data_IF_237252354760
#
_entry.id   IF_237252354760
#
_cell.length_a   1.000
_cell.length_b   1.000
_cell.length_c   1.000
_cell.angle_alpha   90.00
_cell.angle_beta   90.00
_cell.angle_gamma   90.00
#
_symmetry.space_group_name_H-M   'P 1'
#
loop_
_entity.id
_entity.type
_entity.pdbx_description
1 polymer ?
#
# COMPACT_ATOMS: atom_id res chain seq x y z
N UNK A 1 23.52 -27.94 25.23
CA UNK A 1 22.19 -28.47 24.76
C UNK A 1 21.81 -27.79 23.22
N UNK A 2 21.96 -28.89 22.36
CA UNK A 2 22.06 -28.23 20.86
C UNK A 2 20.50 -28.44 20.20
N UNK A 3 20.43 -27.15 19.93
CA UNK A 3 18.55 -27.43 19.19
C UNK A 3 18.56 -28.24 18.39
N UNK A 4 17.62 -29.02 18.45
CA UNK A 4 17.50 -29.85 17.25
C UNK A 4 17.49 -29.21 15.63
N UNK A 5 18.17 -29.34 14.57
CA UNK A 5 18.46 -28.73 13.60
C UNK A 5 17.04 -28.60 12.89
N UNK A 6 16.70 -29.49 12.98
CA UNK A 6 14.77 -29.09 12.33
C UNK A 6 14.31 -28.26 12.76
N UNK A 7 14.48 -27.87 14.08
CA UNK A 7 13.55 -26.65 14.65
C UNK A 7 14.00 -25.35 14.06
N UNK A 8 15.74 -25.31 14.29
CA UNK A 8 16.40 -24.07 13.01
C UNK A 8 15.51 -23.59 11.89
N UNK A 9 15.82 -24.90 11.00
CA UNK A 9 15.29 -24.78 9.62
C UNK A 9 13.65 -24.15 9.33
N UNK A 10 12.77 -24.88 10.40
CA UNK A 10 11.47 -24.18 10.26
C UNK A 10 11.19 -22.35 10.75
N UNK A 11 12.08 -22.38 11.49
CA UNK A 11 12.13 -20.50 12.26
C UNK A 11 12.94 -19.98 10.88
N UNK A 12 14.04 -20.54 10.55
CA UNK A 12 14.71 -20.10 9.58
C UNK A 12 13.81 -19.37 7.96
N UNK A 13 13.00 -20.64 8.03
CA UNK A 13 11.91 -20.28 6.52
C UNK A 13 10.91 -19.20 7.12
N UNK A 14 10.31 -19.26 8.31
CA UNK A 14 9.52 -18.18 8.68
C UNK A 14 10.30 -16.98 8.99
N UNK A 15 11.30 -17.16 9.27
CA UNK A 15 12.29 -15.54 8.95
C UNK A 15 12.37 -15.07 7.71
N UNK A 16 12.84 -16.23 7.07
CA UNK A 16 12.74 -15.85 5.14
C UNK A 16 11.34 -15.03 4.40
N UNK A 17 10.45 -16.12 5.61
CA UNK A 17 9.00 -15.33 4.26
C UNK A 17 9.03 -13.82 4.79
N UNK A 18 9.14 -13.51 6.28
CA UNK A 18 8.87 -12.08 7.12
C UNK A 18 9.74 -11.66 6.25
N UNK A 19 10.97 -11.60 6.02
CA UNK A 19 11.39 -10.94 4.72
C UNK A 19 11.31 -10.40 3.60
N UNK A 20 10.85 -11.37 3.08
CA UNK A 20 9.78 -11.23 1.64
C UNK A 20 8.70 -10.90 0.95
N UNK A 21 8.08 -10.88 2.77
CA UNK A 21 7.06 -9.94 2.67
C UNK A 21 6.76 -8.51 2.78
N UNK A 22 8.48 -8.22 3.27
CA UNK A 22 8.99 -6.74 3.59
C UNK A 22 9.95 -6.60 2.40
N UNK A 23 10.17 -7.04 1.35
CA UNK A 23 11.18 -6.99 0.23
C UNK A 23 11.06 -6.30 -0.52
N UNK A 24 9.44 -5.69 -1.10
CA UNK A 24 9.36 -4.76 -1.71
C UNK A 24 7.87 -5.27 -2.87
N UNK A 25 7.37 -4.50 -2.95
CA UNK A 25 6.15 -4.23 -3.77
C UNK A 25 6.51 -4.32 -5.49
N UNK A 26 7.37 -3.71 -5.61
CA UNK A 26 8.00 -3.18 -7.12
C UNK A 26 8.92 -4.08 -7.71
N UNK A 27 9.15 -4.85 -6.73
CA UNK A 27 10.13 -6.24 -7.26
C UNK A 27 9.59 -7.13 -7.71
N UNK A 28 9.62 -7.96 -9.05
CA UNK A 28 9.46 -8.66 -10.02
C UNK A 28 10.81 -9.96 -9.65
N UNK A 29 10.49 -11.09 -9.45
CA UNK A 29 11.26 -12.10 -9.48
C UNK A 29 11.17 -12.55 -10.90
N UNK A 30 9.68 -13.07 -11.06
CA UNK A 30 9.51 -13.03 -12.63
C UNK A 30 8.15 -13.13 -12.63
N UNK A 31 7.70 -11.94 -13.57
CA UNK A 31 6.36 -11.12 -13.52
C UNK A 31 5.28 -12.72 -14.10
N UNK A 32 4.25 -12.58 -13.31
CA UNK A 32 3.83 -11.57 -12.18
C UNK A 32 4.47 -11.95 -10.98
N UNK A 33 5.16 -12.81 -10.29
CA UNK A 33 5.60 -13.54 -9.40
C UNK A 33 6.57 -12.33 -8.95
N UNK A 34 6.44 -11.84 -7.47
CA UNK A 34 6.61 -10.83 -6.44
C UNK A 34 7.62 -11.74 -5.41
N UNK A 35 8.39 -11.08 -4.21
CA UNK A 35 8.90 -11.82 -3.46
C UNK A 35 7.40 -12.23 -2.45
N UNK A 36 7.03 -11.69 -2.55
CA UNK A 36 5.62 -12.23 -1.40
C UNK A 36 5.48 -13.56 -1.12
N UNK A 37 5.20 -13.79 -2.58
CA UNK A 37 4.32 -14.57 -3.37
C UNK A 37 5.49 -16.16 -3.27
N UNK A 38 7.05 -16.23 -3.09
CA UNK A 38 8.37 -17.22 -2.65
C UNK A 38 7.96 -17.22 -0.98
N UNK A 39 8.12 -15.94 -0.52
CA UNK A 39 7.41 -16.23 1.19
C UNK A 39 6.45 -17.05 1.30
N UNK A 40 5.21 -17.44 0.80
CA UNK A 40 4.47 -18.02 1.25
C UNK A 40 4.95 -19.69 0.67
N UNK A 41 5.84 -20.17 0.11
CA UNK A 41 6.39 -20.95 -0.06
C UNK A 41 7.26 -21.22 1.12
N UNK A 42 8.18 -20.29 1.62
CA UNK A 42 9.04 -20.63 3.01
C UNK A 42 8.19 -20.87 3.80
N UNK A 43 6.96 -20.12 4.15
CA UNK A 43 5.88 -20.00 5.34
C UNK A 43 5.43 -21.72 5.16
N UNK A 44 5.17 -22.05 4.53
CA UNK A 44 4.45 -23.17 3.94
C UNK A 44 5.44 -24.32 4.51
N UNK A 45 6.98 -24.39 3.93
CA UNK A 45 7.58 -24.89 4.44
C UNK A 45 8.02 -24.99 6.15
N UNK A 46 7.41 -23.66 6.65
CA UNK A 46 8.39 -23.40 8.34
C UNK A 46 6.88 -24.18 8.97
N UNK A 47 5.54 -23.95 8.45
CA UNK A 47 4.38 -24.45 9.21
C UNK A 47 5.10 -26.44 8.55
N UNK A 48 5.23 -26.36 7.83
CA UNK A 48 5.34 -28.44 7.08
C UNK A 48 6.40 -28.66 8.05
N UNK A 49 7.91 -27.98 8.29
CA UNK A 49 8.48 -28.83 9.20
C UNK A 49 8.43 -28.29 10.63
N UNK A 50 8.24 -27.22 11.00
CA UNK A 50 7.92 -26.31 12.68
C UNK A 50 6.38 -27.41 13.67
N UNK A 51 6.29 -28.11 13.97
CA UNK A 51 5.41 -28.42 15.01
C UNK A 51 4.83 -27.03 16.01
N UNK A 52 5.98 -26.19 16.28
CA UNK A 52 6.13 -25.97 17.83
C UNK A 52 4.96 -24.44 17.12
N UNK A 53 5.80 -24.10 15.50
CA UNK A 53 4.75 -22.95 14.81
C UNK A 53 3.68 -23.40 14.32
N UNK A 54 2.89 -24.76 14.34
CA UNK A 54 2.16 -25.03 13.92
C UNK A 54 0.80 -24.87 15.26
N UNK A 55 1.48 -25.21 16.50
CA UNK A 55 0.79 -25.26 17.61
C UNK A 55 0.71 -23.83 18.17
N UNK A 56 1.51 -23.13 17.91
CA UNK A 56 1.46 -21.63 18.30
C UNK A 56 0.05 -21.05 16.76
N UNK A 57 0.58 -21.23 15.43
CA UNK A 57 -0.63 -20.81 14.54
C UNK A 57 -2.09 -21.46 14.73
N UNK A 58 -2.31 -22.65 15.42
CA UNK A 58 -4.04 -23.22 15.96
C UNK A 58 -4.46 -22.06 17.09
N UNK A 59 -3.81 -21.42 18.05
CA UNK A 59 -3.83 -20.37 18.86
C UNK A 59 -4.42 -19.43 18.66
N UNK A 60 -3.70 -18.82 17.51
CA UNK A 60 -3.78 -17.14 17.16
C UNK A 60 -5.08 -17.07 16.74
N UNK A 61 -5.36 -16.14 17.06
CA UNK A 61 -6.70 -14.76 16.56
C UNK A 61 -6.88 -14.57 15.42
N UNK A 62 -5.56 -14.61 14.57
CA UNK A 62 -5.71 -14.43 13.01
C UNK A 62 -6.02 -15.74 12.17
N UNK A 63 -6.02 -17.23 12.68
CA UNK A 63 -7.03 -18.08 11.95
C UNK A 63 -8.18 -18.17 12.25
N UNK A 64 -8.84 -17.36 13.33
CA UNK A 64 -9.95 -17.68 13.35
C UNK A 64 -10.31 -16.73 12.26
N UNK A 65 -10.13 -15.66 12.00
CA UNK A 65 -10.19 -14.55 11.30
C UNK A 65 -10.14 -14.94 9.72
N UNK A 66 -9.40 -15.25 9.89
CA UNK A 66 -8.59 -16.21 8.38
C UNK A 66 -9.81 -17.24 8.03
N UNK A 67 -10.15 -18.06 9.16
CA UNK A 67 -11.63 -18.58 8.66
C UNK A 67 -12.90 -18.34 8.08
N UNK A 68 -13.29 -17.31 8.99
CA UNK A 68 -14.26 -16.16 8.68
C UNK A 68 -14.26 -15.11 7.70
N UNK A 69 -13.26 -14.91 7.41
CA UNK A 69 -13.13 -14.05 6.09
C UNK A 69 -12.90 -14.96 5.24
N UNK A 70 -12.46 -16.04 4.73
CA UNK A 70 -12.77 -17.32 3.90
C UNK A 70 -14.08 -18.15 3.53
N UNK A 71 -14.81 -18.07 4.50
CA UNK A 71 -16.22 -18.29 4.25
C UNK A 71 -16.99 -17.36 3.64
N UNK A 72 -16.54 -15.83 4.17
CA UNK A 72 -17.27 -14.69 3.70
C UNK A 72 -16.84 -14.71 2.27
N UNK A 73 -15.88 -14.70 2.01
CA UNK A 73 -15.39 -14.98 0.46
C UNK A 73 -15.94 -15.69 -0.33
N UNK A 74 -16.24 -17.19 0.13
CA UNK A 74 -16.85 -18.02 -0.48
C UNK A 74 -18.36 -18.10 -0.73
N UNK A 75 -18.95 -16.85 -0.12
CA UNK A 75 -20.19 -16.40 -0.14
C UNK A 75 -20.19 -15.25 -0.95
N UNK A 76 -19.89 -14.63 -0.66
CA UNK A 76 -19.77 -13.24 -1.58
C UNK A 76 -19.21 -13.95 -3.02
N UNK A 77 -18.61 -14.90 -3.58
CA UNK A 77 -18.66 -15.28 -4.73
C UNK A 77 -20.01 -15.46 -5.11
N UNK A 78 -20.83 -16.02 -4.79
CA UNK A 78 -22.68 -16.20 -4.79
C UNK A 78 -23.14 -15.16 -6.03
N UNK A 79 -22.76 -13.54 -5.38
CA UNK A 79 -23.33 -12.45 -5.86
C UNK A 79 -22.08 -11.64 -7.11
N UNK A 80 -21.14 -12.41 -7.13
CA UNK A 80 -19.81 -11.69 -7.76
C UNK A 80 -19.81 -11.45 -9.35
N UNK A 81 -20.17 -10.02 -9.85
CA UNK A 81 -20.78 -9.96 -10.96
C UNK A 81 -19.50 -10.06 -11.70
N UNK A 82 -18.07 -9.96 -11.72
CA UNK A 82 -17.02 -10.07 -12.44
C UNK A 82 -15.76 -10.71 -11.85
N UNK A 83 -16.38 -12.12 -11.61
CA UNK A 83 -15.48 -13.47 -11.56
C UNK A 83 -14.52 -13.50 -11.52
N UNK A 84 -13.72 -12.94 -12.73
CA UNK A 84 -12.29 -13.09 -13.19
C UNK A 84 -11.19 -11.95 -11.29
N UNK A 85 -11.91 -10.74 -12.20
CA UNK A 85 -11.17 -9.92 -11.16
C UNK A 85 -11.14 -10.03 -9.79
N UNK A 86 -12.54 -10.83 -9.09
CA UNK A 86 -13.18 -11.49 -7.63
C UNK A 86 -11.81 -12.17 -7.53
N UNK A 87 -11.58 -13.34 -8.31
CA UNK A 87 -11.01 -14.31 -7.82
C UNK A 87 -9.05 -14.04 -7.84
N UNK A 88 -9.02 -12.85 -8.81
CA UNK A 88 -7.55 -12.11 -8.49
C UNK A 88 -6.85 -11.32 -7.45
N UNK A 89 -8.47 -10.61 -6.62
CA UNK A 89 -8.36 -10.02 -5.68
C UNK A 89 -8.27 -11.23 -4.16
N UNK A 90 -9.37 -12.05 -4.36
CA UNK A 90 -9.78 -13.05 -3.38
C UNK A 90 -8.00 -13.54 -3.18
N UNK A 91 -7.64 -14.40 -4.06
CA UNK A 91 -5.66 -14.80 -4.39
C UNK A 91 -5.29 -14.02 -3.59
N UNK A 92 -4.92 -12.40 -3.66
CA UNK A 92 -4.14 -11.54 -3.02
C UNK A 92 -4.60 -11.34 -1.75
N UNK A 93 -5.79 -11.26 -1.22
CA UNK A 93 -6.14 -11.31 -0.07
C UNK A 93 -6.33 -12.15 1.19
N UNK A 94 -5.82 -13.61 0.42
CA UNK A 94 -5.92 -15.07 1.10
C UNK A 94 -4.14 -14.82 0.99
N UNK A 95 -3.32 -14.15 0.40
CA UNK A 95 -2.08 -13.96 0.53
C UNK A 95 -1.86 -12.86 1.66
N UNK A 96 -2.15 -11.98 2.22
CA UNK A 96 -2.37 -11.25 3.03
C UNK A 96 -2.48 -11.75 4.42
N UNK A 97 -3.81 -12.22 4.46
CA UNK A 97 -4.23 -13.54 5.58
C UNK A 97 -2.96 -14.22 6.07
N UNK A 98 -2.45 -15.02 4.76
CA UNK A 98 -1.33 -15.69 5.31
C UNK A 98 -0.18 -14.86 5.99
N UNK A 99 0.06 -13.82 5.53
CA UNK A 99 0.77 -13.06 6.25
C UNK A 99 0.72 -12.12 7.68
N UNK A 100 -0.52 -11.68 8.22
CA UNK A 100 -0.96 -11.62 8.87
C UNK A 100 -1.02 -13.09 10.04
N UNK A 101 -1.40 -14.28 9.81
CA UNK A 101 -1.05 -15.32 10.70
C UNK A 101 0.44 -15.56 11.06
N UNK A 102 0.88 -15.27 9.48
CA UNK A 102 2.32 -15.57 10.18
C UNK A 102 3.20 -13.99 11.31
N UNK A 103 3.06 -12.87 11.01
CA UNK A 103 3.26 -12.02 11.71
C UNK A 103 2.57 -11.96 13.50
N UNK A 104 1.24 -13.15 13.86
CA UNK A 104 0.68 -13.02 14.91
C UNK A 104 1.63 -14.17 15.64
N UNK A 105 2.04 -15.14 14.72
CA UNK A 105 2.49 -16.82 15.01
C UNK A 105 3.86 -15.69 15.34
N UNK A 106 5.05 -15.08 14.21
CA UNK A 106 6.22 -14.68 14.80
C UNK A 106 6.14 -13.97 16.12
N UNK A 107 5.48 -13.05 16.56
CA UNK A 107 5.43 -12.36 17.66
C UNK A 107 4.88 -13.28 18.82
N UNK A 108 4.14 -14.00 18.91
CA UNK A 108 3.82 -14.91 19.66
C UNK A 108 4.89 -16.06 20.06
N UNK A 109 5.57 -16.57 19.11
CA UNK A 109 6.50 -17.40 19.68
C UNK A 109 7.74 -17.10 20.20
N UNK A 110 7.89 -15.67 20.23
CA UNK A 110 8.97 -15.04 20.89
C UNK A 110 10.26 -15.01 19.34
N UNK A 111 9.93 -15.53 18.50
CA UNK A 111 10.87 -15.60 17.47
C UNK A 111 11.68 -14.12 17.27
N UNK A 112 13.00 -14.28 17.01
CA UNK A 112 13.90 -12.69 16.99
C UNK A 112 13.66 -12.14 15.35
N UNK A 113 12.36 -12.18 14.84
CA UNK A 113 12.47 -11.52 13.95
C UNK A 113 12.62 -10.20 13.55
N UNK A 114 12.63 -9.68 14.37
CA UNK A 114 13.07 -8.14 14.58
C UNK A 114 14.58 -7.61 14.10
N UNK A 115 15.38 -9.05 14.40
CA UNK A 115 16.82 -8.55 13.70
C UNK A 115 17.01 -8.68 12.73
N UNK A 116 15.94 -9.17 11.55
CA UNK A 116 15.77 -8.77 9.75
C UNK A 116 15.76 -7.58 9.79
N UNK A 117 14.83 -6.63 10.46
CA UNK A 117 14.51 -5.26 10.23
C UNK A 117 15.82 -4.66 9.46
N UNK A 118 17.21 -4.27 10.40
CA UNK A 118 18.19 -3.72 10.02
C UNK A 118 18.49 -3.93 8.53
N UNK A 119 19.15 -5.00 8.45
CA UNK A 119 19.67 -5.65 7.00
C UNK A 119 18.61 -5.19 6.01
N UNK A 120 17.93 -5.29 6.07
CA UNK A 120 16.55 -5.25 5.37
C UNK A 120 16.11 -3.88 5.03
N UNK A 121 16.02 -2.93 6.00
CA UNK A 121 15.74 -1.15 6.01
C UNK A 121 16.83 -0.47 5.20
N UNK A 122 18.37 -1.10 5.26
CA UNK A 122 19.73 -1.02 4.89
C UNK A 122 19.68 -1.30 3.37
N UNK A 123 18.90 -2.60 3.24
CA UNK A 123 18.78 -3.09 1.50
C UNK A 123 17.59 -1.98 0.91
N UNK A 124 16.64 -1.63 1.57
CA UNK A 124 15.42 -0.74 0.54
C UNK A 124 16.67 0.66 0.57
N UNK A 125 17.27 1.38 1.37
CA UNK A 125 17.68 2.53 1.39
C UNK A 125 18.85 2.72 -0.06
N UNK A 126 19.52 1.16 -0.25
CA UNK A 126 20.77 0.90 -1.45
C UNK A 126 20.42 0.61 -2.64
N UNK A 127 18.51 0.34 -2.21
CA UNK A 127 17.76 0.56 -3.70
C UNK A 127 17.29 1.90 -3.83
N UNK A 128 17.14 2.39 -2.88
CA UNK A 128 16.29 3.57 -3.09
C UNK A 128 17.44 4.99 -3.85
N UNK A 129 18.90 4.92 -3.82
CA UNK A 129 19.84 5.38 -3.80
C UNK A 129 20.75 5.29 -5.64
N UNK A 130 19.49 4.10 -6.08
CA UNK A 130 20.47 3.66 -7.48
C UNK A 130 18.71 4.28 -8.50
N UNK A 131 18.82 5.10 -9.38
CA UNK A 131 17.90 5.29 -10.38
C UNK A 131 17.44 3.88 -11.33
N UNK A 132 18.83 3.10 -11.55
CA UNK A 132 18.87 2.16 -12.60
C UNK A 132 17.87 1.10 -12.07
N UNK A 133 17.69 1.22 -10.59
CA UNK A 133 16.33 0.39 -10.32
C UNK A 133 14.98 0.65 -10.79
N UNK A 134 14.94 2.25 -10.46
CA UNK A 134 13.61 2.28 -11.20
C UNK A 134 13.38 2.18 -12.89
N UNK A 135 14.55 2.04 -13.77
CA UNK A 135 14.52 1.27 -14.92
C UNK A 135 14.46 -0.30 -15.14
N UNK A 136 15.20 -1.13 -14.56
CA UNK A 136 14.58 -2.46 -14.31
C UNK A 136 13.64 -2.71 -13.75
N UNK A 137 12.74 -1.94 -12.92
CA UNK A 137 11.39 -2.63 -12.19
C UNK A 137 10.16 -1.71 -12.98
N UNK A 138 10.92 -1.14 -14.16
CA UNK A 138 9.51 -0.21 -14.76
C UNK A 138 8.85 1.13 -14.05
N UNK A 139 9.24 0.99 -12.95
CA UNK A 139 8.56 1.55 -11.84
C UNK A 139 8.33 3.44 -12.25
N UNK A 140 9.18 3.79 -13.18
CA UNK A 140 8.69 5.49 -13.15
C UNK A 140 8.85 6.30 -12.39
N UNK A 141 9.20 5.95 -11.28
CA UNK A 141 9.27 6.86 -9.63
C UNK A 141 10.30 7.56 -9.20
N UNK A 142 11.97 7.18 -9.78
CA UNK A 142 11.83 8.12 -9.65
C UNK A 142 12.16 9.83 -9.85
N UNK A 143 11.97 10.43 -8.63
CA UNK A 143 11.90 12.05 -8.80
C UNK A 143 13.19 12.54 -8.63
N UNK A 144 13.22 13.68 -10.08
CA UNK A 144 14.56 14.17 -10.36
C UNK A 144 14.51 15.16 -9.21
N UNK A 145 13.82 15.74 -8.35
CA UNK A 145 13.72 16.85 -7.00
C UNK A 145 14.37 16.06 -6.26
N UNK A 146 14.26 14.77 -5.78
CA UNK A 146 14.49 14.29 -4.76
C UNK A 146 15.71 13.26 -4.80
N UNK A 147 16.99 13.17 -4.44
CA UNK A 147 17.70 11.69 -4.15
C UNK A 147 17.48 11.06 -3.59
N UNK A 148 16.41 10.91 -2.76
CA UNK A 148 15.79 9.65 -2.34
C UNK A 148 14.12 8.86 -2.22
N UNK A 149 13.86 9.22 -3.45
CA UNK A 149 13.02 8.74 -4.21
C UNK A 149 12.54 7.52 -5.01
N UNK A 150 13.63 7.14 -5.44
CA UNK A 150 13.43 5.91 -4.99
C UNK A 150 13.55 4.48 -4.42
N UNK A 151 12.97 3.35 -4.54
CA UNK A 151 12.93 2.54 -3.40
C UNK A 151 12.04 0.97 -4.31
N UNK A 152 11.93 -0.28 -3.37
CA UNK A 152 11.32 -1.58 -3.34
C UNK A 152 9.72 -1.48 -3.76
N UNK A 153 9.61 -0.38 -2.91
CA UNK A 153 8.00 0.09 -2.67
C UNK A 153 7.38 1.05 -3.82
N UNK A 154 5.77 0.60 -4.05
CA UNK A 154 5.07 1.19 -4.96
C UNK A 154 4.86 2.90 -4.40
N UNK A 155 4.53 3.81 -5.03
CA UNK A 155 3.84 5.09 -5.02
C UNK A 155 2.47 4.54 -4.02
N UNK A 156 2.13 3.48 -4.97
CA UNK A 156 0.66 3.32 -3.78
C UNK A 156 1.09 2.37 -2.64
N UNK A 157 1.87 1.86 -2.55
CA UNK A 157 2.74 1.54 -0.93
C UNK A 157 3.97 2.52 -1.01
N UNK A 158 4.12 3.54 -0.40
CA UNK A 158 5.04 3.99 -0.28
C UNK A 158 5.84 3.77 0.79
N UNK A 159 7.19 4.14 0.75
CA UNK A 159 8.37 3.75 1.37
C UNK A 159 8.07 4.10 2.60
N UNK A 160 7.46 5.12 3.03
CA UNK A 160 7.10 6.19 4.38
C UNK A 160 5.92 5.55 4.96
N UNK A 161 5.10 4.87 4.51
CA UNK A 161 3.31 4.08 5.31
C UNK A 161 4.79 2.91 4.85
N UNK A 162 5.07 1.93 4.38
CA UNK A 162 5.87 0.56 5.12
C UNK A 162 7.20 1.48 6.70
N UNK A 163 7.46 2.01 6.43
CA UNK A 163 8.29 2.16 7.42
C UNK A 163 7.85 2.88 8.85
N UNK A 164 6.34 3.67 8.58
CA UNK A 164 5.26 3.42 9.72
C UNK A 164 5.22 2.36 10.16
N UNK A 165 4.79 1.36 9.48
CA UNK A 165 4.19 0.03 9.93
C UNK A 165 5.52 -0.40 10.26
N UNK A 166 6.76 -0.70 9.77
CA UNK A 166 7.68 -1.11 10.59
C UNK A 166 8.08 -1.07 11.79
N UNK A 167 8.14 0.31 11.98
CA UNK A 167 7.82 1.35 13.42
C UNK A 167 6.94 0.69 14.30
N UNK A 168 5.81 1.12 14.40
CA UNK A 168 4.68 0.27 14.84
C UNK A 168 4.84 -1.22 14.96
N UNK A 169 5.20 -2.16 14.39
CA UNK A 169 5.53 -3.48 14.48
C UNK A 169 6.72 -4.00 15.83
N UNK A 170 7.85 -2.76 15.13
CA UNK A 170 8.35 -3.29 16.44
C UNK A 170 8.55 -2.24 17.70
N UNK A 171 7.50 -1.29 17.77
CA UNK A 171 6.95 -0.97 18.88
C UNK A 171 6.41 -1.66 19.84
N UNK A 172 5.45 -2.46 18.91
CA UNK A 172 3.98 -3.28 19.86
C UNK A 172 5.14 -4.68 20.20
N UNK A 173 6.18 -5.05 19.48
CA UNK A 173 7.03 -6.35 20.53
C UNK A 173 7.99 -6.13 21.15
N UNK A 174 8.67 -4.51 21.25
CA UNK A 174 9.94 -4.45 22.06
C UNK A 174 9.28 -3.45 23.18
N UNK A 175 8.33 -3.02 22.73
CA UNK A 175 7.15 -2.25 24.16
C UNK A 175 8.19 -0.54 23.75
N UNK A 176 9.28 -0.26 23.00
CA UNK A 176 10.12 1.02 22.95
C UNK A 176 9.94 1.16 21.55
N UNK A 177 10.16 2.80 21.74
CA UNK A 177 9.99 3.73 20.47
C UNK A 177 11.85 3.15 20.12
N UNK A 178 11.96 2.58 18.87
CA UNK A 178 13.58 3.20 18.02
C UNK A 178 13.28 4.19 17.57
N UNK A 179 15.29 5.14 18.22
CA UNK A 179 14.86 6.51 17.61
C UNK A 179 15.52 6.59 16.28
N UNK A 180 16.35 5.00 15.82
CA UNK A 180 16.82 5.93 14.78
C UNK A 180 15.55 5.45 13.64
N UNK A 181 14.42 4.25 14.28
CA UNK A 181 13.63 3.64 13.09
C UNK A 181 12.66 5.09 12.98
N UNK A 182 12.38 5.23 14.01
CA UNK A 182 11.61 7.09 13.99
C UNK A 182 12.19 8.18 13.19
N UNK A 183 13.26 7.99 13.08
CA UNK A 183 13.87 9.34 12.93
C UNK A 183 13.44 8.95 11.10
N UNK A 184 14.48 7.55 10.85
CA UNK A 184 14.25 7.24 9.22
C UNK A 184 12.51 8.00 8.73
N UNK A 185 11.84 6.99 9.64
CA UNK A 185 10.12 7.12 8.82
C UNK A 185 9.71 8.62 9.19
N UNK A 186 10.02 9.82 9.95
CA UNK A 186 10.20 11.23 10.04
C UNK A 186 10.63 11.47 8.67
N UNK A 187 11.69 11.24 8.46
CA UNK A 187 12.37 12.26 7.45
C UNK A 187 11.76 11.23 5.78
N UNK A 188 11.21 10.29 5.87
CA UNK A 188 10.59 9.48 4.85
C UNK A 188 9.05 10.26 4.93
N UNK A 189 8.70 10.79 5.72
CA UNK A 189 6.84 11.09 5.84
C UNK A 189 7.05 12.64 5.01
N UNK A 190 8.09 13.29 5.67
CA UNK A 190 8.53 14.57 4.83
C UNK A 190 9.00 14.65 3.36
N UNK A 191 10.03 14.28 3.62
CA UNK A 191 10.59 13.94 2.36
C UNK A 191 9.80 13.52 0.82
N UNK A 192 8.85 12.77 1.48
CA UNK A 192 8.00 12.21 0.53
C UNK A 192 6.26 13.25 0.40
N UNK A 193 6.45 13.91 1.56
CA UNK A 193 5.02 14.99 1.50
C UNK A 193 4.13 13.82 1.74
N UNK A 194 3.84 12.93 2.67
CA UNK A 194 3.33 12.10 3.03
C UNK A 194 2.24 12.31 4.35
N UNK A 195 1.21 13.18 3.91
CA UNK A 195 1.17 13.96 5.27
C UNK A 195 -0.02 13.39 5.75
N UNK A 196 -0.70 12.15 5.77
CA UNK A 196 -1.24 11.19 6.85
C UNK A 196 -0.42 10.27 7.46
N UNK A 197 0.87 9.95 6.28
CA UNK A 197 1.64 8.77 7.14
C UNK A 197 1.96 9.66 8.40
N UNK A 198 2.42 10.95 8.11
CA UNK A 198 3.04 11.79 9.34
C UNK A 198 2.13 12.61 10.52
N UNK A 199 0.72 12.74 9.88
CA UNK A 199 -0.40 12.67 10.90
C UNK A 199 -0.23 11.65 12.08
N UNK A 200 -0.51 10.28 11.17
CA UNK A 200 -0.70 8.88 12.48
C UNK A 200 0.93 9.06 12.92
N UNK A 201 2.12 9.28 12.36
CA UNK A 201 2.95 9.41 13.45
C UNK A 201 3.16 10.34 14.38
N UNK A 202 2.60 11.61 14.35
CA UNK A 202 2.25 12.68 15.23
C UNK A 202 1.19 12.31 16.55
N UNK A 203 0.14 11.61 16.26
CA UNK A 203 -0.65 10.89 17.13
C UNK A 203 0.33 9.64 17.73
N UNK A 204 0.93 8.44 17.05
CA UNK A 204 1.57 7.64 17.94
C UNK A 204 2.64 8.41 18.40
N UNK A 205 3.81 9.24 18.20
CA UNK A 205 4.61 10.04 19.35
C UNK A 205 3.71 10.88 20.42
N UNK A 206 2.73 11.77 20.05
CA UNK A 206 2.01 12.06 21.20
C UNK A 206 1.35 11.04 21.78
N UNK A 207 0.59 9.95 21.66
CA UNK A 207 0.31 8.96 22.09
C UNK A 207 1.01 8.34 22.91
N UNK A 208 2.28 8.03 22.59
CA UNK A 208 2.95 6.96 23.56
C UNK A 208 4.28 8.08 24.53
N UNK A 209 4.06 9.26 24.35
CA UNK A 209 4.35 10.09 25.32
C UNK A 209 2.92 10.90 26.58
N UNK A 210 2.10 10.25 26.35
CA UNK A 210 0.51 10.53 27.31
C UNK A 210 0.78 9.10 28.20
N UNK A 211 0.65 7.91 27.02
CA UNK A 211 0.75 6.77 28.77
C UNK A 211 2.03 6.62 29.11
N UNK A 212 3.37 7.37 28.71
CA UNK A 212 4.62 6.98 29.15
C UNK A 212 4.40 7.31 30.76
N UNK A 213 4.27 6.91 31.87
CA UNK A 213 4.36 7.34 33.05
C UNK A 213 5.52 7.78 34.22
N UNK A 214 6.46 7.54 33.25
CA UNK A 214 8.28 7.57 33.62
C UNK A 214 8.27 8.78 34.51
N UNK A 215 8.99 8.71 35.63
CA UNK A 215 9.80 9.72 36.01
C UNK A 215 10.92 10.53 34.87
N UNK A 216 11.57 10.17 34.08
CA UNK A 216 12.06 10.67 33.23
C UNK A 216 11.31 11.25 31.64
N UNK A 217 9.86 11.25 31.86
CA UNK A 217 9.31 11.91 31.01
C UNK A 217 9.66 12.85 30.18
N UNK A 218 10.12 13.61 30.56
CA UNK A 218 11.00 15.25 30.13
C UNK A 218 12.03 14.55 29.18
N UNK A 219 13.15 13.81 29.71
CA UNK A 219 14.07 13.44 29.04
C UNK A 219 13.85 12.42 27.74
N UNK A 220 12.61 11.93 27.59
CA UNK A 220 12.01 10.93 26.65
C UNK A 220 11.41 11.88 25.96
N UNK A 221 10.62 13.09 26.00
CA UNK A 221 9.87 13.87 25.13
C UNK A 221 11.66 14.56 24.36
N UNK A 222 12.33 15.36 24.99
CA UNK A 222 13.24 15.68 24.52
C UNK A 222 13.92 15.05 23.28
N UNK A 223 14.17 13.46 23.75
CA UNK A 223 14.82 12.62 22.89
C UNK A 223 14.09 12.11 21.90
N UNK A 224 12.62 12.61 21.63
CA UNK A 224 11.78 12.05 20.73
C UNK A 224 11.38 13.24 19.94
N UNK A 225 11.52 14.23 20.67
CA UNK A 225 11.39 16.05 19.96
C UNK A 225 12.54 16.03 19.24
N UNK A 226 13.54 16.34 19.62
CA UNK A 226 15.08 16.15 19.18
C UNK A 226 15.19 15.21 18.00
N UNK A 227 14.52 14.05 17.68
CA UNK A 227 14.65 13.25 16.85
C UNK A 227 13.73 13.56 15.79
N UNK A 228 12.41 14.24 15.85
CA UNK A 228 11.48 14.58 15.16
C UNK A 228 12.07 16.11 14.27
N UNK A 229 12.43 16.72 15.05
CA UNK A 229 12.62 18.03 14.94
C UNK A 229 14.44 17.76 13.68
N UNK A 230 14.91 17.51 14.12
CA UNK A 230 15.88 16.77 13.38
C UNK A 230 16.28 16.45 12.07
N UNK A 231 15.07 15.32 12.07
CA UNK A 231 14.86 14.38 11.02
C UNK A 231 14.00 15.34 10.01
N UNK A 232 13.07 16.40 10.35
CA UNK A 232 12.01 17.20 9.68
C UNK A 232 13.29 17.96 9.13
N UNK A 233 13.67 18.80 9.28
CA UNK A 233 15.06 19.84 9.27
C UNK A 233 15.82 19.40 8.21
N UNK A 234 16.12 18.39 8.62
CA UNK A 234 17.03 17.57 7.37
C UNK A 234 16.30 17.60 5.96
N UNK A 235 15.18 16.66 6.29
CA UNK A 235 14.33 16.48 5.31
C UNK A 235 13.60 17.44 4.17
N UNK A 236 13.47 19.51 4.95
CA UNK A 236 13.22 20.07 3.89
C UNK A 236 14.62 20.87 3.76
N UNK A 237 15.81 20.34 4.23
CA UNK A 237 16.99 20.59 3.92
C UNK A 237 17.29 20.47 2.28
N UNK A 238 16.87 18.97 2.23
CA UNK A 238 16.98 18.47 0.66
C UNK A 238 15.98 18.28 -0.25
N UNK A 239 14.95 18.89 0.58
CA UNK A 239 13.61 19.32 -0.51
C UNK A 239 13.81 20.45 -1.80
N UNK A 240 13.88 19.65 -2.76
CA UNK A 240 14.15 21.06 -3.50
C UNK A 240 12.76 21.48 -4.47
N UNK A 241 11.54 21.49 -4.02
CA UNK A 241 10.58 22.14 -4.74
C UNK A 241 9.18 23.04 -3.61
N UNK A 242 8.45 23.01 -3.80
CA UNK A 242 7.44 24.04 -3.08
C UNK A 242 6.76 22.74 -2.45
N UNK A 243 6.64 23.16 -0.95
CA UNK A 243 5.82 22.34 -0.33
C UNK A 243 4.35 23.06 -0.68
N UNK A 244 3.37 22.17 -1.02
CA UNK A 244 2.12 22.64 -1.09
C UNK A 244 1.60 22.40 0.10
N UNK A 245 1.01 23.98 0.62
CA UNK A 245 0.54 23.64 2.65
C UNK A 245 -0.49 23.14 2.42
N UNK A 246 -1.83 23.77 1.71
CA UNK A 246 -3.32 23.41 1.71
C UNK A 246 -3.56 23.87 0.33
N UNK A 247 -3.76 23.00 -0.21
CA UNK A 247 -5.43 23.30 -2.04
C UNK A 247 -6.08 22.33 -1.37
N UNK A 248 -7.54 23.12 -1.46
CA UNK A 248 -8.60 22.77 -0.95
C UNK A 248 -9.61 22.24 -2.83
N UNK A 249 -9.61 21.12 -3.14
CA UNK A 249 -10.55 21.10 -4.42
C UNK A 249 -11.72 21.97 -4.51
N UNK A 250 -11.87 23.00 -5.46
CA UNK A 250 -12.99 23.17 -5.97
C UNK A 250 -14.41 22.26 -6.79
N UNK A 251 -15.36 22.11 -6.24
CA UNK A 251 -16.38 21.04 -6.64
C UNK A 251 -16.93 22.13 -7.44
N UNK A 252 -17.35 22.26 -8.73
CA UNK A 252 -18.15 22.61 -9.66
C UNK A 252 -18.73 21.72 -10.52
N UNK A 253 -20.10 22.22 -10.57
CA UNK A 253 -21.07 20.99 -11.21
C UNK A 253 -21.01 21.19 -12.78
N UNK A 254 -20.56 21.20 -13.65
CA UNK A 254 -20.38 20.96 -15.02
C UNK A 254 -21.60 20.32 -15.55
N UNK A 255 -22.90 20.77 -16.19
CA UNK A 255 -23.71 19.73 -17.06
C UNK A 255 -23.28 19.65 -18.51
N UNK A 256 -23.23 18.32 -18.25
CA UNK A 256 -22.74 17.85 -19.91
C UNK A 256 -23.48 18.45 -20.76
N UNK A 257 -23.09 19.19 -21.41
CA UNK A 257 -23.55 19.89 -22.97
C UNK A 257 -23.04 18.19 -23.95
N UNK A 258 -23.76 17.88 -23.94
CA UNK A 258 -24.00 16.67 -25.22
C UNK A 258 -24.49 17.37 -26.52
N UNK A 259 -22.51 17.62 -26.93
CA UNK A 259 -22.60 17.60 -28.24
C UNK A 259 -23.62 16.79 -29.30
N UNK A 260 -24.34 17.35 -30.46
CA UNK A 260 -24.90 16.21 -31.19
C UNK A 260 -23.65 15.53 -31.74
N UNK A 261 -24.11 14.47 -32.31
CA UNK A 261 -22.70 13.49 -33.21
C UNK A 261 -22.61 14.09 -34.22
N UNK A 262 -21.35 14.05 -34.63
CA UNK A 262 -21.14 14.68 -36.34
C UNK A 262 -21.80 14.11 -37.48
N UNK A 263 -22.66 15.17 -37.80
CA UNK A 263 -23.08 14.13 -38.71
C UNK A 263 -22.13 13.97 -40.26
N UNK A 264 -22.32 12.50 -40.23
CA UNK A 264 -21.66 11.75 -41.11
C UNK A 264 -21.86 12.65 -42.49
N UNK A 265 -21.12 13.08 -43.74
CA UNK A 265 -20.71 13.38 -44.63
C UNK A 265 -19.97 13.15 -45.28
N UNK A 266 -19.69 11.99 -46.36
CA UNK A 266 -18.19 11.83 -47.07
C UNK A 266 -17.73 12.53 -48.26
N UNK A 267 -16.79 12.95 -48.36
CA UNK A 267 -16.13 13.45 -49.36
C UNK A 267 -16.07 15.57 -49.96
N UNK A 268 -14.91 15.97 -49.15
CA UNK A 268 -14.32 16.97 -50.65
C UNK A 268 -13.04 17.89 -49.83
N UNK A 269 -12.12 17.93 -50.87
CA UNK A 269 -10.65 18.01 -50.92
C UNK A 269 -10.62 19.33 -50.31
N UNK A 270 -9.29 19.71 -49.74
CA UNK A 270 -8.33 20.65 -49.79
C UNK A 270 -9.34 22.44 -49.60
N UNK A 271 -8.36 23.05 -48.93
CA UNK A 271 -7.44 24.63 -49.22
C UNK A 271 -7.04 24.95 -48.02
N UNK A 272 -5.77 25.40 -48.02
CA UNK A 272 -4.74 25.60 -46.96
C UNK A 272 -5.27 27.70 -46.89
N UNK A 273 -4.77 28.36 -45.77
CA UNK A 273 -4.18 29.57 -45.25
C UNK A 273 -4.85 30.15 -43.90
N UNK A 274 -4.38 31.07 -42.83
CA UNK A 274 -2.85 31.43 -42.85
C UNK A 274 -2.88 31.97 -41.47
N UNK A 275 -1.46 32.07 -40.88
CA UNK A 275 -1.40 32.84 -39.49
C UNK A 275 -2.53 33.09 -38.30
N UNK A 276 -1.81 33.06 -37.11
CA UNK A 276 -0.66 33.65 -37.13
C UNK A 276 0.25 33.30 -35.40
N UNK A 277 1.50 33.51 -35.51
CA UNK A 277 2.69 33.86 -34.15
C UNK A 277 2.35 32.81 -33.15
N UNK A 278 3.71 32.24 -33.50
CA UNK A 278 4.93 31.66 -31.95
C UNK A 278 5.53 32.11 -31.60
N UNK A 279 6.30 32.24 -30.64
CA UNK A 279 7.27 32.90 -30.75
C UNK A 279 8.15 31.98 -30.08
N UNK A 280 9.51 31.46 -30.82
CA UNK A 280 10.54 30.25 -30.41
C UNK A 280 11.27 30.13 -29.26
N UNK A 281 11.43 28.93 -28.56
CA UNK A 281 12.57 28.87 -27.59
C UNK A 281 14.16 28.64 -28.25
N UNK A 282 15.15 29.22 -27.44
CA UNK A 282 16.15 29.40 -27.80
C UNK A 282 17.39 28.18 -28.00
N UNK A 283 18.12 27.80 -28.74
CA UNK A 283 18.97 27.16 -29.38
C UNK A 283 19.70 26.74 -28.52
N UNK A 284 20.48 25.09 -28.02
CA UNK A 284 21.72 24.97 -27.39
C UNK A 284 22.17 23.61 -28.97
N UNK A 285 23.40 23.78 -28.60
CA UNK A 285 24.66 23.83 -29.66
C UNK A 285 24.84 22.50 -30.04
N UNK A 286 25.49 21.70 -31.05
CA UNK A 286 25.63 20.08 -31.41
C UNK A 286 26.36 19.45 -30.68
N UNK A 287 26.30 18.19 -30.49
CA UNK A 287 26.56 16.75 -29.98
C UNK A 287 27.97 16.16 -30.94
N UNK A 288 29.01 16.26 -30.17
CA UNK A 288 30.30 15.41 -30.84
C UNK A 288 30.29 14.00 -30.47
N UNK A 289 30.39 12.94 -31.08
CA UNK A 289 30.14 11.79 -30.85
C UNK A 289 31.67 11.10 -30.43
N UNK A 290 31.01 10.02 -29.34
CA UNK A 290 32.28 8.97 -29.22
C UNK A 290 31.96 7.42 -29.87
N UNK A 291 33.36 6.63 -30.27
CA UNK A 291 33.05 5.82 -31.11
C UNK A 291 32.84 4.37 -30.79
N UNK A 292 32.03 3.70 -32.25
CA UNK A 292 31.68 2.45 -32.35
C UNK A 292 32.96 1.27 -32.66
N UNK A 293 33.16 0.40 -32.05
CA UNK A 293 33.80 -1.09 -32.44
C UNK A 293 33.37 -2.36 -31.46
N UNK A 294 33.20 -3.41 -31.37
CA UNK A 294 32.77 -3.76 -32.01
C UNK A 294 31.98 -5.27 -31.54
N UNK A 295 31.01 -5.92 -32.77
CA UNK A 295 31.02 -7.61 -33.21
C UNK A 295 30.51 -8.10 -31.98
N UNK A 296 29.28 -9.25 -32.50
CA UNK A 296 28.64 -9.38 -33.64
C UNK A 296 27.42 -10.18 -33.64
N UNK A 297 26.68 -9.89 -34.67
CA UNK A 297 24.90 -10.13 -35.03
C UNK A 297 24.61 -11.86 -34.49
N UNK A 298 23.45 -11.74 -34.54
CA UNK A 298 22.43 -12.17 -35.00
C UNK A 298 21.20 -12.82 -34.40
N UNK A 299 19.96 -13.01 -35.20
CA UNK A 299 18.70 -13.26 -34.48
C UNK A 299 17.73 -12.46 -34.09
N UNK A 300 16.97 -11.34 -34.53
CA UNK A 300 16.15 -10.15 -34.43
C UNK A 300 15.10 -11.14 -33.92
N UNK A 301 13.83 -11.00 -32.87
CA UNK A 301 12.72 -11.25 -32.79
C UNK A 301 12.07 -10.35 -33.50
N UNK A 302 10.93 -11.12 -34.21
CA UNK A 302 9.92 -10.65 -34.87
C UNK A 302 8.99 -9.67 -33.99
N UNK A 303 8.19 -8.76 -34.26
CA UNK A 303 7.73 -7.86 -32.93
C UNK A 303 6.18 -9.24 -32.92
N UNK A 304 6.29 -9.31 -31.58
CA UNK A 304 4.94 -10.31 -31.08
C UNK A 304 3.65 -9.04 -31.16
N UNK A 305 2.56 -10.19 -31.92
CA UNK A 305 1.10 -9.32 -32.62
C UNK A 305 0.76 -8.88 -31.21
N UNK A 306 0.59 -7.23 -31.52
CA UNK A 306 -0.50 -6.42 -30.60
C UNK A 306 -1.51 -7.34 -30.29
N UNK A 307 -1.85 -7.62 -29.27
CA UNK A 307 -3.29 -8.29 -28.52
C UNK A 307 -3.65 -6.77 -28.42
N UNK A 308 -4.58 -6.18 -29.25
CA UNK A 308 -5.51 -5.30 -28.95
C UNK A 308 -5.95 -5.54 -27.58
N UNK A 309 -6.27 -4.01 -26.70
CA UNK A 309 -7.05 -4.76 -25.60
C UNK A 309 -8.81 -5.17 -25.92
N UNK A 310 -9.18 -5.77 -25.50
CA UNK A 310 -10.14 -6.41 -26.04
C UNK A 310 -11.23 -5.79 -25.16
N UNK A 311 -12.00 -4.95 -26.15
CA UNK A 311 -12.92 -3.74 -26.06
C UNK A 311 -13.83 -4.64 -24.94
N UNK A 312 -13.70 -3.83 -23.50
CA UNK A 312 -14.99 -4.33 -22.71
C UNK A 312 -16.23 -3.81 -23.53
N UNK A 313 -16.73 -4.86 -23.94
CA UNK A 313 -18.28 -4.58 -24.57
C UNK A 313 -18.90 -4.44 -22.95
N UNK A 314 -19.35 -2.91 -22.76
CA UNK A 314 -20.21 -2.69 -21.77
C UNK A 314 -21.56 -3.63 -21.80
N UNK A 315 -22.01 -4.43 -20.84
CA UNK A 315 -22.92 -4.92 -21.28
C UNK A 315 -24.50 -3.77 -20.98
N UNK A 316 -25.77 -3.98 -21.82
CA UNK A 316 -26.46 -2.70 -22.10
C UNK A 316 -26.98 -1.84 -21.03
N UNK A 317 -26.65 -2.49 -19.79
CA UNK A 317 -27.70 -2.26 -18.43
C UNK A 317 -27.58 -1.67 -17.45
N UNK A 318 -25.72 -0.73 -17.18
CA UNK A 318 -25.08 -0.82 -16.10
C UNK A 318 -25.16 1.12 -16.56
N UNK A 319 -26.19 1.71 -16.32
CA UNK A 319 -26.59 2.95 -15.61
C UNK A 319 -25.50 4.14 -16.38
N UNK A 320 -26.25 5.08 -16.80
CA UNK A 320 -25.81 6.31 -17.22
C UNK A 320 -25.58 7.16 -15.90
N UNK A 321 -24.71 7.01 -15.34
CA UNK A 321 -23.95 7.47 -14.11
C UNK A 321 -23.29 9.54 -14.75
N UNK A 322 -24.34 10.31 -14.46
CA UNK A 322 -24.03 11.71 -14.29
C UNK A 322 -22.48 11.69 -14.49
N UNK A 323 -21.61 12.23 -15.47
CA UNK A 323 -20.51 12.23 -15.06
C UNK A 323 -19.98 13.38 -14.27
N UNK A 324 -19.87 13.09 -12.97
CA UNK A 324 -19.62 14.75 -12.11
C UNK A 324 -18.07 14.76 -12.24
N UNK A 325 -17.90 15.78 -13.31
CA UNK A 325 -16.73 16.18 -13.40
C UNK A 325 -15.83 17.09 -12.23
N UNK A 326 -14.97 16.92 -11.43
CA UNK A 326 -14.51 17.70 -10.65
C UNK A 326 -13.52 18.26 -11.43
N UNK A 327 -13.46 19.85 -11.34
CA UNK A 327 -12.35 20.50 -12.00
C UNK A 327 -11.47 21.52 -10.96
N UNK A 328 -10.44 21.59 -11.57
CA UNK A 328 -9.53 22.03 -10.37
C UNK A 328 -9.10 23.61 -10.72
N UNK A 329 -9.43 24.22 -9.63
CA UNK A 329 -9.38 25.51 -9.26
C UNK A 329 -8.13 25.81 -7.91
N UNK A 330 -6.55 25.65 -8.70
CA UNK A 330 -5.75 25.50 -7.92
C UNK A 330 -5.31 24.34 -6.94
N UNK A 331 -5.69 23.03 -6.61
CA UNK A 331 -5.86 22.17 -6.35
C UNK A 331 -4.28 20.82 -6.89
N UNK A 332 -3.63 20.50 -6.26
CA UNK A 332 -2.82 19.08 -6.57
C UNK A 332 -3.85 17.84 -6.86
N UNK A 333 -3.45 17.68 -8.47
CA UNK A 333 -3.92 16.46 -9.19
C UNK A 333 -4.72 15.73 -8.51
N UNK A 334 -3.82 15.15 -7.83
CA UNK A 334 -3.96 13.64 -6.53
C UNK A 334 -5.14 14.15 -5.73
N UNK A 335 -5.59 15.28 -5.43
CA UNK A 335 -5.89 15.67 -4.36
C UNK A 335 -7.86 15.42 -4.74
N UNK A 336 -8.18 15.97 -6.30
CA UNK A 336 -8.94 15.82 -7.22
C UNK A 336 -9.37 14.95 -7.85
N UNK A 337 -8.63 13.77 -8.06
CA UNK A 337 -8.41 12.20 -8.14
C UNK A 337 -9.20 11.58 -7.06
N UNK A 338 -8.79 11.98 -5.60
CA UNK A 338 -9.10 11.27 -4.32
C UNK A 338 -10.64 11.73 -4.61
N UNK A 339 -10.96 13.14 -4.91
CA UNK A 339 -12.70 13.62 -4.47
C UNK A 339 -13.25 12.64 -5.44
N UNK A 340 -13.05 13.20 -6.79
CA UNK A 340 -13.88 12.11 -7.68
C UNK A 340 -14.18 10.65 -6.95
N UNK A 341 -13.11 10.12 -6.49
CA UNK A 341 -13.07 8.23 -6.39
C UNK A 341 -13.94 8.31 -5.34
N UNK A 342 -13.54 8.99 -3.88
CA UNK A 342 -15.11 9.30 -3.41
C UNK A 342 -16.29 9.68 -3.36
N UNK A 343 -16.80 10.27 -4.38
CA UNK A 343 -17.70 10.37 -5.14
C UNK A 343 -18.41 9.34 -5.75
N UNK A 344 -17.54 8.53 -6.43
CA UNK A 344 -17.81 7.36 -7.34
C UNK A 344 -18.18 6.17 -5.99
N UNK A 345 -17.36 6.28 -5.20
CA UNK A 345 -17.81 5.21 -3.69
C UNK A 345 -19.02 5.60 -3.07
N UNK A 346 -19.43 7.08 -3.24
CA UNK A 346 -20.49 7.79 -2.56
C UNK A 346 -21.97 6.79 -3.35
N UNK A 347 -22.00 7.27 -4.69
CA UNK A 347 -22.79 6.21 -5.62
C UNK A 347 -22.71 4.89 -5.58
N UNK A 348 -21.83 4.27 -5.05
CA UNK A 348 -21.82 3.19 -5.13
C UNK A 348 -22.39 2.45 -3.59
N UNK A 349 -22.49 3.35 -3.11
CA UNK A 349 -23.28 3.58 -1.46
C UNK A 349 -24.42 3.40 -1.51
N UNK A 350 -24.56 4.33 -2.16
CA UNK A 350 -26.42 4.81 -2.20
C UNK A 350 -27.17 3.52 -2.76
N UNK A 351 -26.32 2.78 -3.76
CA UNK A 351 -27.00 1.61 -4.61
C UNK A 351 -27.03 0.22 -3.90
N UNK A 352 -25.96 0.13 -2.87
CA UNK A 352 -25.70 -0.94 -2.26
C UNK A 352 -26.91 -1.45 -1.11
N UNK A 353 -27.75 -2.47 -1.34
CA UNK A 353 -28.44 -3.35 -0.40
C UNK A 353 -28.00 -3.46 0.83
N UNK A 354 -29.01 -3.27 2.10
CA UNK A 354 -28.44 -3.31 2.88
C UNK A 354 -27.64 -4.41 4.03
N UNK A 355 -28.01 -5.71 3.17
CA UNK A 355 -27.74 -6.54 3.10
C UNK A 355 -26.39 -6.48 2.76
N UNK A 356 -25.10 -6.20 1.82
CA UNK A 356 -24.12 -5.92 1.56
C UNK A 356 -23.55 -5.52 2.40
N UNK A 357 -24.28 -4.31 3.00
CA UNK A 357 -23.57 -3.33 4.32
C UNK A 357 -23.25 -4.33 5.65
N UNK A 358 -24.02 -5.33 5.37
CA UNK A 358 -23.17 -6.92 6.69
C UNK A 358 -22.11 -7.62 6.09
N UNK A 359 -22.46 -8.03 4.44
CA UNK A 359 -21.42 -9.20 4.34
C UNK A 359 -20.26 -8.98 3.50
N UNK A 360 -20.45 -7.54 3.20
CA UNK A 360 -19.38 -7.14 2.25
C UNK A 360 -19.80 -7.13 1.12
N UNK A 361 -19.24 -6.20 -0.38
CA UNK A 361 -19.87 -6.22 -2.06
C UNK A 361 -18.78 -7.40 -2.27
N UNK A 362 -17.63 -8.04 -1.69
CA UNK A 362 -16.69 -8.54 -2.39
C UNK A 362 -15.59 -7.97 -2.68
N UNK A 363 -14.69 -7.92 -1.95
CA UNK A 363 -13.13 -7.61 -2.97
C UNK A 363 -13.10 -7.65 -4.43
N UNK A 364 -12.44 -6.43 -5.10
CA UNK A 364 -12.73 -6.29 -6.03
C UNK A 364 -13.76 -5.95 -6.78
N UNK A 365 -15.01 -5.68 -6.28
CA UNK A 365 -16.58 -5.37 -6.72
C UNK A 365 -16.69 -4.30 -6.63
N UNK A 366 -15.75 -3.52 -5.83
CA UNK A 366 -15.69 -1.89 -6.13
C UNK A 366 -15.02 -1.71 -7.54
N UNK A 367 -16.24 -1.53 -8.60
CA UNK A 367 -15.85 -1.21 -9.71
C UNK A 367 -15.35 0.43 -10.29
N UNK A 368 -14.64 0.78 -9.95
CA UNK A 368 -13.67 2.01 -9.85
C UNK A 368 -13.03 2.23 -10.74
N UNK A 369 -12.74 3.77 -11.95
CA UNK A 369 -11.97 3.50 -13.01
C UNK A 369 -11.07 4.66 -12.36
N UNK A 370 -9.45 4.68 -13.31
CA UNK A 370 -9.09 5.91 -13.09
C UNK A 370 -9.38 6.98 -13.84
N UNK A 371 -9.77 8.16 -13.56
CA UNK A 371 -10.01 9.15 -14.49
C UNK A 371 -9.51 9.76 -15.92
N UNK A 372 -7.95 9.41 -15.02
CA UNK A 372 -7.24 10.28 -16.26
C UNK A 372 -6.85 9.02 -17.64
N UNK A 373 -6.59 7.66 -17.15
CA UNK A 373 -6.21 6.79 -18.22
C UNK A 373 -7.26 5.67 -18.26
N UNK A 374 -8.47 6.00 -17.87
CA UNK A 374 -9.73 4.64 -17.96
C UNK A 374 -9.63 3.14 -17.32
N UNK A 375 -8.30 3.64 -16.64
CA UNK A 375 -8.07 2.01 -16.15
C UNK A 375 -8.52 1.45 -15.44
N UNK A 376 -8.82 0.43 -15.41
CA UNK A 376 -9.78 -0.50 -14.36
C UNK A 376 -9.09 -0.16 -13.03
N UNK A 377 -9.40 0.50 -11.97
CA UNK A 377 -8.36 0.93 -10.90
C UNK A 377 -8.12 -0.22 -9.82
N UNK A 378 -6.74 -0.45 -9.97
CA UNK A 378 -6.40 -1.65 -9.19
C UNK A 378 -5.61 -0.96 -8.33
N UNK A 379 -6.05 0.27 -7.40
CA UNK A 379 -4.85 0.94 -6.44
C UNK A 379 -5.89 1.64 -5.47
N UNK A 380 -6.04 0.98 -4.37
CA UNK A 380 -6.68 1.38 -3.19
C UNK A 380 -6.09 2.53 -2.46
N UNK A 381 -6.92 3.78 -2.59
CA UNK A 381 -6.46 4.92 -2.49
C UNK A 381 -7.25 5.70 -0.46
N UNK A 382 -8.08 4.84 -0.43
CA UNK A 382 -8.82 4.85 1.02
C UNK A 382 -9.07 3.45 1.83
N UNK A 383 -7.89 2.92 2.17
CA UNK A 383 -7.65 1.46 2.28
C UNK A 383 -8.82 1.48 3.44
N UNK A 384 -9.30 1.93 4.37
CA UNK A 384 -10.23 1.33 5.59
C UNK A 384 -11.34 1.34 5.16
N UNK A 385 -11.75 2.38 3.94
CA UNK A 385 -13.43 2.89 3.39
C UNK A 385 -13.59 1.52 2.28
N UNK A 386 -12.23 0.80 1.69
CA UNK A 386 -12.82 -0.26 0.79
C UNK A 386 -12.79 -1.87 1.82
N UNK A 387 -11.90 -1.26 2.76
CA UNK A 387 -12.62 -2.62 3.34
C UNK A 387 -13.58 -2.89 4.19
N UNK A 388 -14.25 -1.64 4.52
CA UNK A 388 -15.99 -1.74 4.95
C UNK A 388 -16.57 -1.93 3.58
N UNK A 389 -16.26 -1.72 2.38
CA UNK A 389 -17.07 -2.20 1.29
C UNK A 389 -16.78 -3.67 1.09
N UNK A 390 -15.48 -4.51 1.20
CA UNK A 390 -14.95 -5.69 0.54
C UNK A 390 -15.63 -6.71 1.98
N UNK A 391 -15.96 -5.93 3.32
CA UNK A 391 -16.13 -7.33 4.32
C UNK A 391 -17.42 -6.75 5.38
N UNK A 392 -17.81 -5.70 4.76
CA UNK A 392 -18.81 -5.08 5.78
C UNK A 392 -18.67 -4.87 6.55
N UNK A 393 -19.66 -4.55 8.15
CA UNK A 393 -19.85 -3.93 9.10
C UNK A 393 -18.79 -5.05 10.14
N UNK A 394 -18.53 -5.93 9.26
CA UNK A 394 -17.30 -7.19 10.33
C UNK A 394 -15.82 -6.74 10.27
N UNK A 395 -15.99 -5.82 9.12
CA UNK A 395 -14.34 -4.99 9.55
C UNK A 395 -14.32 -3.99 10.69
N UNK A 396 -15.29 -3.27 10.52
CA UNK A 396 -15.83 -2.76 11.93
C UNK A 396 -15.69 -3.00 13.47
N UNK A 397 -16.41 -4.22 13.38
CA UNK A 397 -16.40 -4.81 14.49
C UNK A 397 -15.45 -5.50 15.30
N UNK A 398 -14.35 -5.97 14.08
CA UNK A 398 -12.97 -6.44 14.22
C UNK A 398 -12.03 -5.49 14.78
N UNK A 399 -12.33 -3.84 14.06
CA UNK A 399 -11.69 -2.84 14.26
C UNK A 399 -11.64 -2.28 15.97
N UNK A 400 -13.21 -2.42 16.29
CA UNK A 400 -13.83 -2.20 17.40
C UNK A 400 -13.72 -3.27 18.53
N UNK A 401 -13.51 -4.30 18.35
CA UNK A 401 -13.08 -5.54 19.24
C UNK A 401 -11.56 -5.28 19.62
N UNK A 402 -10.81 -4.86 18.39
CA UNK A 402 -9.38 -4.62 18.69
C UNK A 402 -8.96 -3.81 19.73
N UNK A 403 -9.54 -2.53 19.24
CA UNK A 403 -9.35 -1.22 20.09
C UNK A 403 -10.23 -1.53 21.61
N UNK A 404 -10.55 -2.18 21.74
CA UNK A 404 -11.47 -2.40 23.47
C UNK A 404 -10.77 -3.49 23.80
N UNK A 405 -10.34 -4.73 23.20
CA UNK A 405 -9.29 -5.62 23.91
C UNK A 405 -7.60 -5.17 23.99
N UNK A 406 -7.24 -4.17 23.31
CA UNK A 406 -5.76 -3.84 23.27
C UNK A 406 -5.47 -3.25 24.37
N UNK A 407 -4.35 -2.96 24.97
CA UNK A 407 -3.54 -2.22 25.53
C UNK A 407 -3.50 -0.68 25.37
N UNK A 408 -3.10 0.54 25.51
CA UNK A 408 -3.15 1.40 25.28
C UNK A 408 -2.12 1.45 24.19
N UNK A 409 -0.64 0.91 24.76
CA UNK A 409 0.04 1.38 23.18
C UNK A 409 -0.66 0.41 22.12
N UNK A 410 -0.76 -0.50 22.36
CA UNK A 410 -1.94 -1.59 20.92
C UNK A 410 -3.25 -0.62 20.41
N UNK A 411 -3.77 0.50 21.59
CA UNK A 411 -4.67 1.25 20.69
C UNK A 411 -4.30 2.45 20.09
N UNK A 412 -2.65 2.70 20.54
CA UNK A 412 -2.31 3.94 20.19
C UNK A 412 -1.81 3.91 18.44
N UNK A 413 -1.32 2.01 18.36
CA UNK A 413 -0.38 1.94 17.59
C UNK A 413 -1.70 1.61 16.38
N UNK A 414 -2.81 1.08 16.71
CA UNK A 414 -4.17 0.70 16.06
C UNK A 414 -4.64 2.42 15.07
N UNK A 415 -4.64 3.31 16.32
CA UNK A 415 -5.67 4.47 15.76
C UNK A 415 -4.44 5.24 14.73
N UNK A 416 -2.80 5.02 14.76
CA UNK A 416 -1.75 5.80 14.44
C UNK A 416 -2.01 5.05 12.69
N UNK A 417 -2.00 3.66 12.29
CA UNK A 417 -1.91 3.14 11.32
C UNK A 417 -3.29 3.06 11.12
N UNK A 418 -4.73 3.49 11.57
CA UNK A 418 -5.80 3.74 11.12
C UNK A 418 -5.73 5.50 9.87
N UNK A 419 -4.98 6.21 10.81
CA UNK A 419 -4.50 7.75 10.13
C UNK A 419 -3.96 7.36 8.74
N UNK A 420 -2.85 6.80 9.12
CA UNK A 420 -1.68 6.29 8.19
C UNK A 420 -2.41 5.28 7.01
N UNK A 421 -3.54 4.54 6.92
CA UNK A 421 -4.07 4.29 6.31
C UNK A 421 -5.25 5.15 5.35
N UNK A 422 -5.47 6.21 5.98
CA UNK A 422 -6.24 7.22 4.95
C UNK A 422 -5.15 7.96 3.72
N UNK A 423 -4.29 7.39 3.72
CA UNK A 423 -2.75 7.61 2.54
C UNK A 423 -3.40 6.76 1.40
N UNK A 424 -3.34 6.93 0.19
CA UNK A 424 -3.33 6.19 -0.93
C UNK A 424 -2.47 4.80 -0.43
N UNK A 425 -3.03 3.86 -0.08
CA UNK A 425 -2.32 2.38 -0.33
C UNK A 425 -3.14 1.19 -0.51
N UNK A 426 -2.75 0.40 -1.36
CA UNK A 426 -3.41 -0.96 -1.96
C UNK A 426 -3.68 -2.14 -0.82
N UNK A 427 -4.21 -2.33 -0.48
CA UNK A 427 -4.82 -3.50 0.25
C UNK A 427 -4.22 -4.45 -0.02
N UNK A 428 -4.12 -5.11 -1.10
CA UNK A 428 -3.24 -6.22 -1.99
C UNK A 428 -1.80 -6.40 -1.95
N UNK A 429 -1.38 -5.06 -2.02
CA UNK A 429 0.24 -5.34 -2.29
C UNK A 429 0.76 -4.55 -1.16
N UNK A 430 0.15 -4.28 -0.12
CA UNK A 430 0.78 -4.08 1.52
C UNK A 430 0.92 -5.01 2.47
N UNK A 431 1.62 -5.90 2.17
CA UNK A 431 1.78 -7.42 2.88
C UNK A 431 2.50 -6.66 4.53
N UNK A 432 2.92 -5.35 4.39
CA UNK A 432 3.30 -4.88 5.82
C UNK A 432 2.12 -4.39 6.76
N UNK A 433 0.96 -4.41 6.14
CA UNK A 433 0.14 -3.77 6.71
C UNK A 433 -0.67 -5.39 7.19
N UNK A 434 -0.56 -6.14 7.01
CA UNK A 434 -0.91 -7.59 7.35
C UNK A 434 0.02 -8.29 8.11
N UNK A 435 1.09 -8.01 8.28
CA UNK A 435 1.95 -8.37 9.10
C UNK A 435 1.80 -7.68 10.18
N UNK A 436 1.68 -6.18 10.32
CA UNK A 436 1.54 -5.37 11.50
C UNK A 436 -0.02 -6.02 11.97
N UNK A 437 -1.01 -6.01 11.51
CA UNK A 437 -2.35 -6.48 12.38
C UNK A 437 -2.33 -7.83 13.42
N UNK A 438 -1.42 -9.14 12.43
CA UNK A 438 -0.99 -9.78 12.98
C UNK A 438 -0.24 -9.46 14.29
N UNK A 439 0.84 -9.21 14.13
CA UNK A 439 1.45 -8.50 15.28
C UNK A 439 0.53 -7.81 16.60
N UNK A 440 -0.24 -6.76 15.89
CA UNK A 440 -1.52 -6.36 17.01
C UNK A 440 -2.11 -7.35 17.64
N UNK A 441 -2.58 -8.58 16.87
CA UNK A 441 -3.67 -9.57 17.19
C UNK A 441 -2.66 -10.38 18.38
N UNK A 442 -1.30 -10.11 18.16
CA UNK A 442 -0.83 -11.14 19.24
C UNK A 442 -0.66 -10.49 20.33
N UNK A 443 -0.86 -9.17 20.54
CA UNK A 443 -0.58 -7.86 22.26
C UNK A 443 -2.08 -8.41 22.68
N UNK A 444 -3.14 -9.37 22.00
CA UNK A 444 -4.46 -9.77 22.81
C UNK A 444 -4.26 -10.64 24.29
N UNK A 445 -4.97 -9.96 25.31
CA UNK A 445 -5.16 -11.25 26.09
C UNK A 445 -5.11 -12.33 26.10
N UNK A 446 -4.08 -13.13 26.60
CA UNK A 446 -3.96 -14.77 26.27
C UNK A 446 -5.21 -15.24 27.53
N UNK A 447 -7.03 -15.81 27.37
CA UNK A 447 -7.80 -16.43 28.11
C UNK A 447 -6.41 -17.51 29.08
N UNK A 448 -6.19 -17.42 29.89
CA UNK A 448 -5.45 -18.24 30.63
C UNK A 448 -6.49 -18.92 30.82
N UNK A 449 -6.40 -20.63 30.63
CA UNK A 449 -7.11 -21.52 31.01
C UNK A 449 -7.27 -21.72 32.36
N UNK A 450 -8.65 -21.05 33.09
CA UNK A 450 -9.22 -21.36 34.59
C UNK A 450 -8.06 -22.55 34.62
N UNK A 451 -7.07 -22.67 35.56
CA UNK A 451 -6.88 -24.10 36.33
C UNK A 451 -8.00 -24.23 37.37
N UNK A 452 -8.47 -25.14 36.76
CA UNK A 452 -9.77 -26.24 37.04
C UNK A 452 -9.08 -27.32 37.51
#
# INVERSE_FOLDING_TARGET
MTQPASRSAAHTAALIAFALALAGSSIYIIPPLRPFHVGLCFLAFALWRGPDLRTTLRQTFALKCTGGVVLLMALQALWAVNLNRYFSYSVILAIGLAYMMLGETLARSRSRFLAVLPPLIGFWFILALFPIFDVWTGSQRFRATYILTGGPWDNINDMATVLTLVTLIFTLVKRQVSLPLLAITCFYCVALNRRADLLGLIVFVGGYLLISRDQHRLKLLLRLGSTVIVSTAFALMLHTGPFQGFSLPAISETPTQVSPPPATNPLATSSAQADSATPAPQAAPPAQPAPAVGLAAEAAPLPAPSLAPSASVRPPNESQTMPLQITLQNGDGSSATRLQLLAEMYVQARHMPWWQWIAGKGVGQLNLTWPDTGAAWASPHMFWLEMLFYFGIGWLLLLGYLFLRLDNLGRICLVSAGIAGCAPSSIIYLQPFWLFLGVLMAQLPRRQPLLT
#
